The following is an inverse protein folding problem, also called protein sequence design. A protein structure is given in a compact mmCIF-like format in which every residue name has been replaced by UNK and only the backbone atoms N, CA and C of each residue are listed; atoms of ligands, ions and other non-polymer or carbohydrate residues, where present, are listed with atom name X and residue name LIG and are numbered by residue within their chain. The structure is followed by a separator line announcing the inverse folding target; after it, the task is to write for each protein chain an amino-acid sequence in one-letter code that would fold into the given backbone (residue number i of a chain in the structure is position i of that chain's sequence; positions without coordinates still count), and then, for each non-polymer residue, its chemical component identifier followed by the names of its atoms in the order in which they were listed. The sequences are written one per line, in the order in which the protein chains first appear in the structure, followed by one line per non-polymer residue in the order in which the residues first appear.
data_IF_659352128139
#
_entry.id   IF_659352128139
#
_cell.length_a   1.000
_cell.length_b   1.000
_cell.length_c   1.000
_cell.angle_alpha   90.00
_cell.angle_beta   90.00
_cell.angle_gamma   90.00
#
_symmetry.space_group_name_H-M   'P 1'
#
loop_
_entity.id
_entity.type
_entity.pdbx_description
1 polymer ?
#
# COMPACT_ATOMS: atom_id res chain seq x y z
N UNK A 1 12.50 3.89 -12.27
CA UNK A 1 11.48 3.88 -11.32
C UNK A 1 12.43 2.23 -10.74
N UNK A 2 12.21 2.15 -9.04
CA UNK A 2 12.76 0.58 -8.93
C UNK A 2 11.59 -0.28 -8.77
N UNK A 3 11.65 -0.63 -9.53
CA UNK A 3 10.15 -1.42 -9.65
C UNK A 3 9.95 -2.70 -8.60
N UNK A 4 10.53 -3.37 -8.41
CA UNK A 4 11.14 -4.08 -7.11
C UNK A 4 10.56 -3.29 -5.62
N UNK A 5 11.13 -2.19 -5.56
CA UNK A 5 10.92 -1.64 -4.50
C UNK A 5 9.01 -1.02 -4.27
N UNK A 6 8.92 -0.57 -5.55
CA UNK A 6 7.46 -0.15 -6.21
C UNK A 6 7.02 -0.92 -5.42
N UNK A 7 6.81 -2.26 -5.98
CA UNK A 7 5.78 -3.24 -5.07
C UNK A 7 5.66 -3.90 -4.02
N UNK A 8 7.01 -4.01 -3.42
CA UNK A 8 7.18 -4.39 -2.02
C UNK A 8 6.54 -3.05 -1.33
N UNK A 9 6.81 -1.97 -1.26
CA UNK A 9 5.77 -0.70 -0.88
C UNK A 9 4.23 -1.02 -0.92
N UNK A 10 4.15 -1.08 -2.17
CA UNK A 10 2.60 -1.46 -1.98
C UNK A 10 1.65 -2.65 -1.62
N UNK A 11 2.56 -4.32 -1.38
CA UNK A 11 2.60 -5.37 -0.72
C UNK A 11 3.02 -5.02 0.46
N UNK A 12 3.34 -4.32 1.15
CA UNK A 12 3.34 -3.90 2.88
C UNK A 12 1.73 -2.84 2.88
N UNK A 13 1.93 -1.93 2.53
CA UNK A 13 0.43 -1.23 2.65
C UNK A 13 -0.74 -1.69 2.15
N UNK A 14 -0.73 -2.65 1.16
CA UNK A 14 -1.87 -3.62 1.44
C UNK A 14 -2.01 -4.81 2.38
N UNK A 15 -1.01 -5.38 2.85
CA UNK A 15 -0.97 -5.83 3.94
C UNK A 15 -1.12 -5.21 5.39
N UNK A 16 -1.20 -4.40 5.25
CA UNK A 16 -1.64 -2.96 6.56
C UNK A 16 -2.87 -3.09 6.73
N UNK A 17 -3.54 -2.69 5.33
CA UNK A 17 -5.24 -2.33 5.11
C UNK A 17 -5.59 -3.49 5.48
N UNK A 18 -5.62 -4.84 5.19
CA UNK A 18 -6.16 -6.25 5.38
C UNK A 18 -6.22 -6.40 6.79
N UNK A 19 -4.76 -5.88 7.37
CA UNK A 19 -4.68 -6.33 8.95
C UNK A 19 -5.98 -5.40 10.15
N UNK A 20 -6.44 -4.38 9.15
CA UNK A 20 -6.78 -3.63 10.10
C UNK A 20 -8.66 -3.32 9.52
N UNK A 21 -8.82 -3.94 8.35
CA UNK A 21 -10.02 -4.53 7.84
C UNK A 21 -10.75 -5.27 8.57
N UNK A 22 -12.08 -5.40 8.83
CA UNK A 22 -12.86 -5.94 9.92
C UNK A 22 -12.81 -7.74 8.58
N UNK A 23 -13.15 -8.76 8.95
CA UNK A 23 -13.89 -9.94 8.03
C UNK A 23 -14.83 -9.77 7.32
N UNK A 24 -16.16 -8.96 7.84
CA UNK A 24 -17.33 -8.48 7.81
C UNK A 24 -17.03 -7.58 6.25
N UNK A 25 -15.68 -6.75 6.60
CA UNK A 25 -15.28 -5.68 5.15
C UNK A 25 -15.14 -6.82 3.95
N UNK A 26 -13.95 -7.41 4.35
CA UNK A 26 -13.23 -8.12 3.38
C UNK A 26 -14.25 -9.03 2.52
N UNK A 27 -15.27 -9.58 3.44
CA UNK A 27 -16.40 -10.53 2.72
C UNK A 27 -17.27 -9.78 2.00
N UNK A 28 -18.03 -8.59 2.52
CA UNK A 28 -18.59 -6.95 1.68
C UNK A 28 -17.94 -6.94 0.40
N UNK A 29 -16.50 -6.75 0.17
CA UNK A 29 -15.91 -6.27 -0.88
C UNK A 29 -15.35 -7.49 -1.84
N UNK A 30 -15.59 -8.77 -1.58
CA UNK A 30 -15.72 -9.56 -2.11
C UNK A 30 -16.46 -10.29 -2.73
N UNK A 31 -17.78 -10.27 -2.04
CA UNK A 31 -18.96 -10.69 -2.47
C UNK A 31 -19.34 -9.79 -3.67
N UNK A 32 -18.99 -8.60 -3.95
CA UNK A 32 -19.48 -7.36 -4.69
C UNK A 32 -18.49 -7.60 -5.85
N UNK A 33 -17.55 -8.67 -6.35
CA UNK A 33 -17.02 -9.41 -6.98
C UNK A 33 -17.75 -9.93 -7.71
N UNK A 34 -18.16 -9.85 -9.41
CA UNK A 34 -18.84 -10.62 -10.40
C UNK A 34 -18.09 -11.27 -11.59
N UNK A 35 -18.39 -12.41 -12.14
CA UNK A 35 -18.11 -13.20 -13.17
C UNK A 35 -15.98 -13.51 -13.26
N UNK A 36 -15.53 -13.57 -14.28
CA UNK A 36 -14.33 -14.02 -13.95
C UNK A 36 -13.27 -13.23 -12.93
N UNK A 37 -13.82 -12.02 -12.21
CA UNK A 37 -12.89 -11.21 -11.46
C UNK A 37 -13.51 -11.87 -9.99
N UNK A 38 -14.55 -12.26 -9.80
CA UNK A 38 -14.66 -13.56 -8.44
C UNK A 38 -14.20 -14.70 -8.92
N UNK A 39 -13.98 -15.43 -9.82
CA UNK A 39 -13.66 -16.89 -10.15
C UNK A 39 -12.41 -16.55 -9.84
N UNK A 40 -11.64 -15.72 -10.25
CA UNK A 40 -10.46 -14.97 -10.13
C UNK A 40 -9.44 -15.19 -9.23
N UNK A 41 -10.35 -14.16 -8.06
CA UNK A 41 -9.68 -14.06 -6.45
C UNK A 41 -10.10 -15.17 -6.27
N UNK A 42 -11.30 -15.46 -6.22
CA UNK A 42 -11.23 -17.44 -5.19
C UNK A 42 -10.21 -18.14 -5.65
N UNK A 43 -9.60 -17.89 -6.47
CA UNK A 43 -8.28 -18.88 -6.85
C UNK A 43 -7.40 -18.23 -6.32
N UNK A 44 -7.24 -17.15 -6.47
CA UNK A 44 -5.89 -16.96 -5.85
C UNK A 44 -5.73 -16.85 -4.85
N UNK A 45 -6.68 -16.28 -3.63
CA UNK A 45 -7.03 -16.61 -2.05
C UNK A 45 -6.81 -18.63 -1.88
N UNK A 46 -7.49 -19.05 -2.75
CA UNK A 46 -7.43 -20.01 -2.43
C UNK A 46 -8.99 -20.92 -1.77
N UNK A 47 -10.02 -20.12 -1.82
CA UNK A 47 -11.08 -20.64 -1.27
C UNK A 47 -11.49 -21.97 -2.29
N UNK A 48 -12.46 -22.45 -1.20
CA UNK A 48 -12.93 -23.90 -1.97
C UNK A 48 -14.61 -23.41 -2.80
N UNK A 49 -14.36 -24.24 -3.20
CA UNK A 49 -16.51 -24.28 -3.74
C UNK A 49 -17.06 -24.19 -2.81
N UNK A 50 -18.48 -23.59 -3.27
CA UNK A 50 -19.51 -22.64 -2.02
C UNK A 50 -18.70 -21.71 -0.83
N UNK A 51 -17.62 -21.61 -1.25
CA UNK A 51 -16.97 -20.49 -0.18
C UNK A 51 -17.92 -19.23 0.40
N UNK A 52 -18.69 -18.65 -1.08
CA UNK A 52 -19.15 -17.34 -1.36
C UNK A 52 -20.22 -17.59 -0.37
N UNK A 53 -20.86 -18.88 -0.64
CA UNK A 53 -22.55 -19.00 0.17
C UNK A 53 -22.31 -18.36 1.74
N UNK A 54 -21.51 -18.74 2.37
CA UNK A 54 -21.03 -18.76 4.00
C UNK A 54 -20.43 -17.23 4.02
N UNK A 55 -21.17 -16.25 4.32
CA UNK A 55 -20.72 -15.28 4.47
C UNK A 55 -20.06 -14.41 5.89
N UNK A 56 -20.58 -15.43 6.72
CA UNK A 56 -19.89 -15.60 7.98
C UNK A 56 -18.50 -15.93 8.19
N UNK A 57 -17.89 -16.97 6.97
CA UNK A 57 -16.64 -17.38 7.95
C UNK A 57 -15.95 -16.82 6.34
N UNK A 58 -16.63 -16.47 5.33
CA UNK A 58 -15.85 -16.01 3.65
C UNK A 58 -14.41 -14.46 4.37
N UNK A 59 -14.74 -13.80 5.17
CA UNK A 59 -13.87 -13.12 5.30
C UNK A 59 -12.50 -13.19 5.90
N UNK A 60 -12.77 -14.47 7.21
CA UNK A 60 -11.78 -14.67 7.51
C UNK A 60 -10.85 -15.62 6.91
N UNK A 61 -11.19 -16.83 5.68
CA UNK A 61 -10.81 -17.37 4.84
C UNK A 61 -10.16 -16.65 3.99
N UNK A 62 -10.40 -15.45 3.50
CA UNK A 62 -9.84 -14.68 2.36
C UNK A 62 -8.49 -14.00 3.35
N UNK A 63 -8.63 -13.42 4.60
CA UNK A 63 -7.96 -12.96 4.96
C UNK A 63 -6.62 -14.11 5.44
N UNK A 64 -6.94 -15.55 5.21
CA UNK A 64 -6.30 -16.45 5.70
C UNK A 64 -5.76 -17.15 4.24
N UNK A 65 -5.96 -17.02 3.42
CA UNK A 65 -5.72 -17.37 2.47
C UNK A 65 -4.57 -15.95 1.76
N UNK A 66 -4.79 -15.12 2.02
CA UNK A 66 -3.47 -13.59 1.75
C UNK A 66 -2.74 -13.39 2.34
N UNK A 67 -2.29 -13.96 3.80
CA UNK A 67 -1.34 -14.55 4.43
C UNK A 67 -0.19 -15.36 4.34
N UNK A 68 -1.25 -16.81 4.23
CA UNK A 68 -0.56 -17.97 3.01
C UNK A 68 0.20 -17.59 1.67
N UNK A 69 -0.54 -17.16 1.20
CA UNK A 69 -0.21 -17.28 -0.45
C UNK A 69 0.83 -15.78 -0.56
N UNK A 70 1.05 -14.98 0.13
CA UNK A 70 1.22 -14.04 0.23
C UNK A 70 0.77 -13.04 -0.74
N UNK A 71 -0.51 -12.58 -1.38
CA UNK A 71 -1.37 -11.96 -2.11
C UNK A 71 -1.40 -10.77 -1.82
N UNK A 72 -0.97 -10.05 -1.00
CA UNK A 72 -2.47 -8.95 -0.24
C UNK A 72 -2.17 -7.77 -1.82
N UNK A 73 -1.36 -7.77 -2.20
CA UNK A 73 -1.13 -6.79 -3.46
C UNK A 73 -2.35 -6.96 -4.41
N UNK A 74 -2.15 -7.87 -4.71
CA UNK A 74 -2.80 -8.64 -6.27
C UNK A 74 -4.45 -8.88 -5.49
N UNK A 75 -4.87 -9.12 -4.10
CA UNK A 75 -5.96 -9.10 -3.64
C UNK A 75 -6.92 -7.57 -3.66
N UNK A 76 -5.95 -6.63 -3.17
CA UNK A 76 -6.09 -5.55 -3.32
C UNK A 76 -6.86 -4.59 -4.67
N UNK A 77 -5.43 -5.06 -5.26
CA UNK A 77 -5.83 -4.60 -6.63
C UNK A 77 -7.64 -5.62 -7.08
N UNK A 78 -7.81 -6.31 -7.58
CA UNK A 78 -8.86 -7.02 -7.61
C UNK A 78 -9.87 -6.67 -6.74
N UNK A 79 -9.90 -6.70 -5.49
CA UNK A 79 -11.29 -6.00 -4.58
C UNK A 79 -11.16 -4.38 -4.79
N UNK A 80 -10.84 -3.66 -5.26
CA UNK A 80 -10.72 -2.51 -5.30
C UNK A 80 -11.08 -2.23 -7.15
N UNK A 81 -11.32 -3.30 -7.97
CA UNK A 81 -11.63 -3.13 -9.12
C UNK A 81 -12.93 -2.35 -9.53
N UNK A 82 -13.64 -2.86 -8.86
CA UNK A 82 -15.44 -2.63 -9.42
C UNK A 82 -15.28 -0.44 -8.89
N UNK A 83 -14.32 -0.17 -7.74
CA UNK A 83 -14.43 0.88 -7.31
C UNK A 83 -13.64 1.97 -8.83
N UNK A 84 -12.66 0.99 -8.87
CA UNK A 84 -11.67 2.00 -9.91
C UNK A 84 -12.36 2.15 -11.16
N UNK A 85 -13.18 0.94 -11.91
CA UNK A 85 -13.63 0.94 -13.39
C UNK A 85 -14.79 2.12 -13.01
N UNK A 86 -15.55 2.53 -11.60
CA UNK A 86 -16.49 2.92 -11.55
C UNK A 86 -15.98 4.66 -11.56
N UNK A 87 -14.46 4.78 -11.12
CA UNK A 87 -13.79 6.12 -10.79
C UNK A 87 -13.49 6.57 -12.38
N UNK A 88 -12.98 5.58 -12.88
CA UNK A 88 -12.26 6.30 -14.45
C UNK A 88 -13.77 6.82 -14.92
N UNK A 89 -14.31 6.03 -15.05
CA UNK A 89 -15.69 6.18 -15.65
C UNK A 89 -16.56 8.06 -15.42
N UNK A 90 -16.35 8.05 -13.86
CA UNK A 90 -16.66 9.32 -13.90
C UNK A 90 -15.89 10.37 -13.91
N UNK A 91 -14.68 10.37 -14.06
CA UNK A 91 -13.40 11.37 -14.44
C UNK A 91 -13.20 10.98 -15.43
N UNK A 92 -13.53 10.34 -16.83
CA UNK A 92 -13.11 10.64 -18.02
C UNK A 92 -12.23 10.74 -18.42
N UNK A 93 -12.00 11.86 -18.93
CA UNK A 93 -10.36 12.16 -19.85
C UNK A 93 -9.37 12.60 -18.74
N UNK A 94 -9.84 12.91 -17.57
CA UNK A 94 -8.93 13.41 -16.44
C UNK A 94 -8.61 11.68 -15.13
N UNK A 95 -9.26 10.58 -15.85
CA UNK A 95 -8.97 9.60 -14.76
C UNK A 95 -7.31 9.47 -14.76
N UNK A 96 -6.83 9.89 -16.05
CA UNK A 96 -5.56 9.33 -16.43
C UNK A 96 -4.08 9.88 -15.14
N UNK A 97 -5.03 11.15 -15.09
CA UNK A 97 -4.06 11.96 -14.11
C UNK A 97 -4.83 13.03 -13.21
N UNK A 98 -5.48 12.89 -12.43
CA UNK A 98 -6.43 13.26 -11.68
C UNK A 98 -5.75 14.16 -10.50
N UNK A 99 -6.45 15.32 -10.73
CA UNK A 99 -5.99 16.61 -9.73
C UNK A 99 -6.30 16.32 -8.57
N UNK A 100 -6.25 16.61 -7.23
CA UNK A 100 -6.46 16.71 -5.82
C UNK A 100 -8.03 17.63 -5.89
N UNK A 101 -8.43 18.27 -6.83
CA UNK A 101 -9.79 18.59 -6.71
C UNK A 101 -10.77 17.87 -7.28
N UNK A 102 -10.23 17.40 -8.38
CA UNK A 102 -11.54 16.07 -9.20
C UNK A 102 -11.30 14.66 -8.17
N UNK A 103 -10.26 14.83 -7.76
CA UNK A 103 -10.16 13.71 -6.37
C UNK A 103 -10.99 14.18 -4.97
N UNK A 104 -11.24 15.26 -4.66
CA UNK A 104 -12.19 15.73 -3.55
C UNK A 104 -14.01 15.65 -4.27
N UNK A 105 -14.11 16.22 -4.90
CA UNK A 105 -15.14 16.41 -5.76
C UNK A 105 -15.80 14.49 -6.16
N UNK A 106 -15.14 13.76 -6.46
CA UNK A 106 -15.55 12.25 -6.77
C UNK A 106 -15.60 11.61 -5.21
N UNK A 107 -14.53 11.90 -4.64
CA UNK A 107 -14.61 11.09 -3.53
C UNK A 107 -15.82 10.73 -2.66
N UNK A 108 -16.94 11.65 -2.35
CA UNK A 108 -18.34 11.68 -1.78
C UNK A 108 -18.85 10.96 -2.42
N UNK A 109 -18.94 10.78 -4.11
CA UNK A 109 -19.96 9.70 -4.62
C UNK A 109 -19.64 8.19 -4.38
N UNK A 110 -17.98 8.12 -4.58
CA UNK A 110 -17.35 7.01 -4.84
C UNK A 110 -17.72 6.41 -3.32
N UNK A 111 -17.22 6.70 -2.15
CA UNK A 111 -17.47 6.49 -0.81
C UNK A 111 -18.91 5.99 -0.41
N UNK A 112 -19.85 6.90 -1.16
CA UNK A 112 -21.37 6.79 -0.66
C UNK A 112 -21.85 4.69 -1.88
N UNK A 113 -20.95 4.99 -2.36
CA UNK A 113 -21.59 3.91 -3.64
C UNK A 113 -20.73 2.79 -3.48
N UNK A 114 -19.23 2.66 -2.78
CA UNK A 114 -18.79 1.49 -2.76
C UNK A 114 -18.11 1.16 -1.35
N UNK A 115 -18.13 2.24 -0.10
CA UNK A 115 -17.68 2.49 1.08
C UNK A 115 -16.16 2.74 1.10
N UNK A 116 -15.71 3.42 2.46
CA UNK A 116 -14.33 3.46 2.41
C UNK A 116 -13.56 2.55 1.81
N UNK A 117 -13.42 1.75 2.50
CA UNK A 117 -12.93 1.04 2.53
C UNK A 117 -12.02 -0.08 1.01
N UNK A 118 -12.94 0.46 -0.06
CA UNK A 118 -12.89 0.00 -1.39
C UNK A 118 -11.93 1.41 -1.86
N UNK A 119 -12.52 2.69 -1.82
CA UNK A 119 -11.78 3.29 -2.14
C UNK A 119 -10.45 3.60 -1.53
N UNK A 120 -10.19 3.29 -0.06
CA UNK A 120 -8.62 3.03 0.74
C UNK A 120 -7.60 1.90 0.02
N UNK A 121 -8.49 0.77 -0.63
CA UNK A 121 -7.56 -0.47 -1.47
C UNK A 121 -7.38 0.51 -2.84
N UNK A 122 -8.39 1.47 -3.58
CA UNK A 122 -8.00 2.23 -5.06
C UNK A 122 -6.98 3.57 -4.75
N UNK A 123 -6.91 4.45 -3.54
CA UNK A 123 -5.77 4.81 -2.99
C UNK A 123 -4.60 4.73 -2.89
N UNK A 124 -4.63 3.40 -2.42
CA UNK A 124 -2.84 2.96 -2.27
C UNK A 124 -2.61 2.32 -3.52
N UNK A 125 -3.68 1.74 -4.86
CA UNK A 125 -2.97 1.51 -6.05
C UNK A 125 -2.08 2.61 -6.52
N UNK A 126 -3.20 3.87 -6.51
CA UNK A 126 -2.70 4.80 -7.31
C UNK A 126 -1.50 6.27 -6.41
N UNK A 127 -1.90 5.82 -5.37
CA UNK A 127 -0.99 6.68 -4.35
C UNK A 127 0.56 6.80 -4.53
N UNK A 128 1.22 5.74 -5.76
CA UNK A 128 2.20 5.72 -6.28
C UNK A 128 2.65 6.48 -7.51
N UNK A 129 1.80 5.89 -8.27
CA UNK A 129 2.04 6.51 -9.88
C UNK A 129 1.77 8.03 -9.81
N UNK A 130 0.13 8.49 -9.67
CA UNK A 130 -0.64 9.40 -9.84
C UNK A 130 -0.63 10.71 -8.96
N UNK A 131 0.17 11.96 -9.24
CA UNK A 131 0.20 13.37 -8.47
C UNK A 131 -1.24 13.48 -7.27
N UNK A 132 -2.01 13.22 -8.39
CA UNK A 132 -3.41 13.57 -7.47
C UNK A 132 -3.80 13.02 -6.23
N UNK A 133 -3.42 11.78 -6.57
CA UNK A 133 -3.61 10.47 -5.13
C UNK A 133 -2.08 10.71 -4.16
N UNK A 134 -1.17 11.05 -4.34
CA UNK A 134 -0.26 11.25 -3.40
C UNK A 134 -0.58 12.42 -2.58
N UNK A 135 -0.97 13.81 -3.31
CA UNK A 135 -1.58 14.96 -2.87
C UNK A 135 -2.73 14.55 -1.67
N UNK A 136 -3.33 13.51 -1.86
CA UNK A 136 -4.95 13.28 -1.16
C UNK A 136 -4.42 12.64 -0.08
N UNK A 137 -3.61 11.66 -0.11
CA UNK A 137 -2.78 11.21 1.28
C UNK A 137 -1.95 11.92 2.01
N UNK A 138 -1.75 12.92 1.34
CA UNK A 138 -0.38 13.93 1.99
C UNK A 138 -2.06 14.89 2.85
N UNK A 139 -3.19 15.09 2.14
CA UNK A 139 -3.71 16.12 3.05
C UNK A 139 -5.11 15.43 3.71
N UNK A 140 -5.60 13.83 3.35
CA UNK A 140 -6.72 13.61 3.66
C UNK A 140 -6.36 12.33 5.06
N UNK A 141 -6.66 12.82 6.03
CA UNK A 141 -6.25 11.68 7.54
C UNK A 141 -6.74 10.56 7.32
N UNK A 142 -8.03 10.35 6.51
CA UNK A 142 -8.67 9.09 6.34
C UNK A 142 -7.76 8.10 5.54
N UNK A 143 -7.31 8.68 4.12
CA UNK A 143 -5.95 8.01 3.19
C UNK A 143 -4.46 8.30 4.17
N UNK A 144 -4.36 8.67 4.97
CA UNK A 144 -2.48 8.57 5.34
C UNK A 144 -2.43 6.77 5.54
N UNK A 145 -1.37 6.70 5.20
CA UNK A 145 -0.49 5.63 5.34
C UNK A 145 -0.42 5.15 6.58
N UNK A 146 -1.20 4.67 7.23
CA UNK A 146 -1.12 3.52 8.79
C UNK A 146 -0.28 2.66 8.59
N UNK A 147 1.02 2.81 8.43
CA UNK A 147 2.13 1.80 8.44
C UNK A 147 1.47 0.87 9.60
N UNK A 148 1.46 -0.22 9.07
CA UNK A 148 0.64 -1.40 10.39
C UNK A 148 1.74 -0.79 11.89
N UNK A 149 1.27 -0.84 12.95
CA UNK A 149 1.34 -0.57 13.55
C UNK A 149 2.69 -1.75 13.95
N UNK A 150 3.89 -1.54 13.89
CA UNK A 150 4.78 -2.08 14.02
C UNK A 150 4.88 -1.49 16.07
N UNK A 151 4.60 -2.58 16.37
CA UNK A 151 4.88 -2.22 17.69
C UNK A 151 6.60 -2.18 17.78
N UNK A 152 6.86 -1.42 17.03
CA UNK A 152 8.18 -0.77 17.59
C UNK A 152 8.14 -0.22 19.30
N UNK A 153 7.63 -0.92 20.38
CA UNK A 153 7.82 -0.66 21.26
C UNK A 153 9.26 0.45 21.53
N UNK A 154 8.98 2.25 21.66
CA UNK A 154 9.82 3.08 21.09
C UNK A 154 11.28 2.87 21.26
N UNK A 155 11.86 1.98 20.86
CA UNK A 155 13.54 2.15 20.61
C UNK A 155 13.41 3.82 20.93
N UNK A 156 13.35 3.58 22.21
CA UNK A 156 14.17 4.97 22.86
C UNK A 156 15.95 5.21 22.11
N UNK A 157 15.53 5.96 21.10
CA UNK A 157 16.70 6.59 20.32
C UNK A 157 17.79 7.27 21.07
N UNK A 158 18.27 6.49 22.04
CA UNK A 158 19.39 7.12 22.68
C UNK A 158 20.46 7.95 21.71
N UNK A 159 20.26 9.35 21.91
CA UNK A 159 21.17 10.42 21.06
C UNK A 159 22.45 10.15 20.95
N UNK A 160 23.00 9.78 22.30
CA UNK A 160 24.36 9.49 22.42
C UNK A 160 24.85 8.63 21.72
N UNK A 161 24.34 7.13 21.51
CA UNK A 161 24.83 6.22 20.53
C UNK A 161 24.96 6.69 19.27
N UNK A 162 23.25 7.44 18.86
CA UNK A 162 23.52 7.97 17.34
C UNK A 162 24.42 8.99 17.24
N UNK A 163 25.00 10.19 18.05
CA UNK A 163 25.86 10.53 18.05
C UNK A 163 27.48 9.77 17.94
N UNK A 164 27.83 8.90 18.79
CA UNK A 164 28.78 8.22 18.47
C UNK A 164 29.20 7.47 16.93
N UNK A 165 27.52 7.06 16.80
CA UNK A 165 27.84 6.44 15.57
C UNK A 165 28.32 7.19 14.52
N UNK A 166 27.38 8.68 14.21
CA UNK A 166 27.84 9.94 13.34
C UNK A 166 29.75 10.32 13.31
N UNK A 167 29.92 10.35 14.24
CA UNK A 167 31.41 10.58 14.74
C UNK A 167 32.47 9.87 14.16
N UNK A 168 32.34 8.53 14.22
CA UNK A 168 32.83 7.28 14.02
C UNK A 168 33.27 6.63 12.42
N UNK A 169 31.57 7.56 11.76
CA UNK A 169 31.77 7.43 10.09
C UNK A 169 32.34 8.79 9.93
N UNK A 170 32.77 10.14 10.33
CA UNK A 170 33.21 10.98 9.69
C UNK A 170 34.71 10.86 10.23
N UNK A 171 35.46 10.26 11.28
CA UNK A 171 36.83 10.02 11.21
C UNK A 171 37.02 8.85 10.72
N UNK A 172 36.04 7.90 10.10
CA UNK A 172 36.39 6.92 8.85
C UNK A 172 36.53 7.55 7.66
N UNK A 173 35.58 8.54 7.05
CA UNK A 173 35.79 8.98 6.32
C UNK A 173 36.68 10.28 5.77
N UNK A 174 37.44 11.18 6.60
CA UNK A 174 38.73 11.60 7.10
C UNK A 174 39.47 10.63 6.57
N UNK A 175 40.09 9.36 7.80
CA UNK A 175 41.17 8.83 7.13
C UNK A 175 41.32 7.53 6.19
N UNK A 176 39.87 7.98 5.54
CA UNK A 176 39.69 7.35 3.83
C UNK A 176 40.19 8.67 3.21
N UNK A 177 40.17 9.39 2.95
CA UNK A 177 40.37 10.80 2.07
C UNK A 177 41.75 11.17 2.52
N UNK A 178 42.62 11.37 3.60
CA UNK A 178 44.03 11.22 3.54
C UNK A 178 44.34 10.46 3.25
N UNK A 179 43.80 8.93 2.76
CA UNK A 179 44.53 7.62 2.91
C UNK A 179 44.68 8.03 1.11
N UNK A 180 43.87 8.37 0.47
CA UNK A 180 43.89 8.68 -1.25
C UNK A 180 44.58 10.28 -1.14
N UNK A 181 44.64 10.78 -0.58
CA UNK A 181 45.49 12.33 -0.97
C UNK A 181 47.37 11.64 -0.85
N UNK A 182 47.09 10.95 -0.07
CA UNK A 182 48.76 10.62 0.23
C UNK A 182 49.00 9.32 -0.82
N UNK A 183 48.16 8.46 -1.31
CA UNK A 183 48.39 7.63 -2.70
C UNK A 183 48.59 8.29 -4.06
N UNK A 184 47.65 10.14 -4.46
CA UNK A 184 47.55 10.16 -5.37
C UNK A 184 48.99 11.08 -5.58
N UNK A 185 49.55 11.56 -4.13
CA UNK A 185 50.80 12.12 -3.89
C UNK A 185 51.99 11.91 -4.48
N UNK A 186 52.10 9.76 -4.26
CA UNK A 186 53.22 9.28 -4.48
C UNK A 186 53.21 8.67 -6.30
N UNK A 187 52.23 9.59 -7.25
CA UNK A 187 52.38 8.86 -8.23
C UNK A 187 52.56 9.83 -9.09
N UNK A 188 53.41 11.22 -9.02
CA UNK A 188 53.73 12.50 -9.61
C UNK A 188 55.18 12.03 -9.89
#
# INVERSE_FOLDING_TARGET
MNDDKDRFLLDRRYTAAFENFEDSTIATLASALEGDLKDGFARLVGLSEGAFEDQASLGALIRDGIAKRRVAHDCGVILAEPCTQWSIEELGDSSEDPTLEELNDLLPKVIEKFGIDAVHLMVIQYSRSLKGFRQLVAADERFAVQSAVANMGVLEKDEAEQAAKREARKARKAAEAEKKAKQQGKRR
#
